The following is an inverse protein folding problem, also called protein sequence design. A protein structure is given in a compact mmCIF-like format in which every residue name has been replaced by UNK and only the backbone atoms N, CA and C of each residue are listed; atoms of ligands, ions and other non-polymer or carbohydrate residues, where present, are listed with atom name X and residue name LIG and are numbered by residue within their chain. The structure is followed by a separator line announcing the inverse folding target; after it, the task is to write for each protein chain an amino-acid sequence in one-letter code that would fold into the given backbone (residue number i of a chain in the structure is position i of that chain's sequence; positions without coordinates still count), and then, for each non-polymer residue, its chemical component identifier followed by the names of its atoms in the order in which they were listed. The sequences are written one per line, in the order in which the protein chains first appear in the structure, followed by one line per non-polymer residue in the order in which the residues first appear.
data_IF_569854765717
#
_entry.id   IF_569854765717
#
_cell.length_a   1.000
_cell.length_b   1.000
_cell.length_c   1.000
_cell.angle_alpha   90.00
_cell.angle_beta   90.00
_cell.angle_gamma   90.00
#
_symmetry.space_group_name_H-M   'P 1'
#
loop_
_entity.id
_entity.type
_entity.pdbx_description
1 polymer ?
#
# COMPACT_ATOMS: atom_id res chain seq x y z
N UNK A 1 27.60 3.01 6.80
CA UNK A 1 27.40 1.65 5.81
C UNK A 1 26.13 1.88 5.49
N UNK A 2 25.70 1.73 4.23
CA UNK A 2 24.25 2.03 3.79
C UNK A 2 24.06 0.42 3.72
N UNK A 3 22.89 -0.37 4.81
CA UNK A 3 22.36 -1.51 4.31
C UNK A 3 20.91 -0.85 3.46
N UNK A 4 21.56 -1.55 2.02
CA UNK A 4 20.02 -1.53 1.46
C UNK A 4 19.30 -2.13 1.43
N UNK A 5 17.87 -1.89 1.91
CA UNK A 5 16.96 -2.51 2.54
C UNK A 5 16.64 -3.96 2.21
N UNK A 6 16.70 -4.84 2.86
CA UNK A 6 16.26 -6.15 2.30
C UNK A 6 14.75 -5.90 1.49
N UNK A 7 14.40 -5.50 1.82
CA UNK A 7 12.68 -4.74 0.95
C UNK A 7 12.93 -4.54 -0.23
N UNK A 8 13.48 -4.07 -0.68
CA UNK A 8 14.52 -3.80 -2.34
C UNK A 8 14.25 -5.39 -3.26
N UNK A 9 15.45 -5.67 -2.39
CA UNK A 9 15.64 -7.74 -3.59
C UNK A 9 14.25 -8.11 -3.41
N UNK A 10 13.75 -8.03 -2.04
CA UNK A 10 12.25 -8.88 -2.15
C UNK A 10 11.20 -8.08 -3.35
N UNK A 11 11.51 -7.05 -3.55
CA UNK A 11 10.21 -6.28 -4.16
C UNK A 11 10.56 -6.83 -6.03
N UNK A 12 11.93 -6.63 -6.30
CA UNK A 12 12.40 -6.60 -8.14
C UNK A 12 12.49 -8.28 -8.00
N UNK A 13 12.47 -9.46 -6.74
CA UNK A 13 11.72 -11.01 -7.18
C UNK A 13 10.76 -10.94 -7.25
N UNK A 14 9.65 -9.85 -6.72
CA UNK A 14 8.12 -9.96 -7.28
C UNK A 14 8.35 -9.61 -8.82
N UNK A 15 8.76 -8.55 -9.32
CA UNK A 15 8.62 -8.02 -10.68
C UNK A 15 9.48 -8.98 -11.49
N UNK A 16 10.05 -10.13 -10.52
CA UNK A 16 10.54 -10.73 -12.07
C UNK A 16 9.47 -12.14 -11.96
N UNK A 17 8.60 -12.26 -11.09
CA UNK A 17 7.51 -13.44 -11.10
C UNK A 17 6.39 -12.95 -11.59
N UNK A 18 6.19 -11.19 -11.83
CA UNK A 18 5.08 -10.94 -12.95
C UNK A 18 5.27 -11.03 -14.13
N UNK A 19 6.85 -11.03 -14.51
CA UNK A 19 6.88 -11.35 -15.93
C UNK A 19 7.32 -12.64 -17.03
N UNK A 20 7.13 -13.83 -16.23
CA UNK A 20 6.79 -14.90 -16.45
C UNK A 20 6.12 -15.75 -15.70
N UNK A 21 4.91 -15.62 -15.67
CA UNK A 21 3.79 -16.15 -14.66
C UNK A 21 4.25 -18.19 -15.57
N UNK A 22 5.21 -18.50 -14.21
CA UNK A 22 5.43 -20.32 -14.09
C UNK A 22 3.74 -20.43 -14.06
N UNK A 23 3.36 -21.51 -14.78
CA UNK A 23 1.80 -21.86 -14.64
C UNK A 23 1.99 -23.38 -14.03
N UNK A 24 1.01 -23.60 -13.12
CA UNK A 24 1.26 -25.20 -12.02
C UNK A 24 0.82 -26.18 -14.02
N UNK A 25 2.00 -26.97 -13.64
CA UNK A 25 1.80 -28.20 -14.74
C UNK A 25 1.50 -29.64 -14.14
N UNK A 26 1.28 -30.80 -14.68
CA UNK A 26 1.47 -31.98 -14.75
C UNK A 26 2.66 -32.28 -14.33
N UNK A 27 3.85 -32.09 -15.46
CA UNK A 27 5.04 -32.03 -15.20
C UNK A 27 6.07 -31.75 -13.70
N UNK A 28 5.66 -30.17 -13.36
CA UNK A 28 5.92 -29.40 -11.91
C UNK A 28 5.11 -30.47 -11.08
N UNK A 29 3.76 -30.95 -10.84
CA UNK A 29 3.25 -31.39 -9.75
C UNK A 29 4.07 -32.63 -9.76
N UNK A 30 4.63 -33.76 -10.48
CA UNK A 30 5.78 -34.99 -10.69
C UNK A 30 7.12 -34.08 -9.95
N UNK A 31 7.22 -33.21 -10.49
CA UNK A 31 8.58 -32.69 -9.88
C UNK A 31 8.91 -32.86 -8.16
N UNK A 32 7.70 -32.08 -7.86
CA UNK A 32 7.20 -31.76 -6.29
C UNK A 32 7.11 -32.56 -5.38
N UNK A 33 6.29 -34.09 -5.98
CA UNK A 33 5.94 -35.34 -5.41
C UNK A 33 7.12 -36.58 -5.11
N UNK A 34 8.59 -36.20 -6.22
CA UNK A 34 9.12 -36.53 -6.19
C UNK A 34 10.01 -35.83 -5.40
N UNK A 35 10.45 -34.75 -5.08
CA UNK A 35 11.05 -33.74 -3.99
C UNK A 35 10.42 -34.41 -2.49
N UNK A 36 9.27 -34.99 -2.54
CA UNK A 36 8.55 -34.99 -1.14
C UNK A 36 8.92 -36.25 -1.32
N UNK A 37 8.54 -37.04 -1.32
CA UNK A 37 9.26 -38.62 -1.40
C UNK A 37 10.59 -38.68 -1.22
N UNK A 38 11.71 -38.37 -1.71
CA UNK A 38 13.17 -38.14 -1.50
C UNK A 38 13.30 -37.57 0.16
N UNK A 39 12.94 -36.10 0.60
CA UNK A 39 12.78 -35.81 1.62
C UNK A 39 11.95 -37.01 2.63
N UNK A 40 11.03 -37.24 2.31
CA UNK A 40 10.17 -38.89 3.76
C UNK A 40 11.17 -39.76 3.20
N UNK A 41 11.96 -39.90 2.82
CA UNK A 41 12.72 -41.10 2.46
C UNK A 41 14.01 -40.85 2.89
N UNK A 42 14.50 -39.50 3.63
CA UNK A 42 16.02 -39.10 3.85
C UNK A 42 16.71 -38.66 3.06
N UNK A 43 16.73 -39.46 1.90
CA UNK A 43 17.03 -39.02 0.44
C UNK A 43 17.90 -37.75 0.31
N UNK A 44 17.13 -36.93 0.66
CA UNK A 44 17.62 -35.45 0.44
C UNK A 44 17.31 -34.78 1.75
N UNK A 45 17.73 -33.57 2.23
CA UNK A 45 17.71 -32.38 2.94
C UNK A 45 15.44 -31.87 2.80
N UNK A 46 15.25 -31.61 3.76
CA UNK A 46 13.89 -31.24 3.59
C UNK A 46 13.62 -29.34 3.02
N UNK A 47 14.26 -29.49 1.66
CA UNK A 47 14.18 -28.36 0.62
C UNK A 47 13.26 -27.10 1.11
N UNK A 48 11.81 -27.81 1.83
CA UNK A 48 10.68 -27.32 2.36
C UNK A 48 11.00 -26.24 3.68
N UNK A 49 11.62 -26.89 4.25
CA UNK A 49 13.01 -26.30 5.48
C UNK A 49 13.90 -25.08 4.49
N UNK A 50 14.64 -25.48 3.91
CA UNK A 50 15.52 -24.58 3.29
C UNK A 50 15.30 -23.64 3.12
N UNK A 51 14.25 -23.35 1.97
CA UNK A 51 12.97 -22.21 1.52
C UNK A 51 13.04 -21.13 2.23
N UNK A 52 12.54 -21.77 4.07
CA UNK A 52 11.59 -20.82 4.90
C UNK A 52 13.42 -20.17 5.91
N UNK A 53 14.36 -21.04 5.41
CA UNK A 53 15.37 -20.04 6.04
C UNK A 53 15.75 -18.93 5.44
N UNK A 54 15.66 -18.32 5.81
CA UNK A 54 16.21 -16.53 5.01
C UNK A 54 17.66 -16.62 4.63
N UNK A 55 18.42 -17.08 5.95
CA UNK A 55 19.99 -17.10 6.61
C UNK A 55 20.65 -18.19 5.75
N UNK A 56 20.01 -19.22 5.63
CA UNK A 56 20.48 -20.43 4.83
C UNK A 56 20.04 -20.82 3.51
N UNK A 57 19.19 -20.10 3.04
CA UNK A 57 18.28 -20.48 1.77
C UNK A 57 19.10 -20.32 0.59
N UNK A 58 19.23 -21.55 -0.73
CA UNK A 58 19.87 -21.65 -1.51
C UNK A 58 19.65 -20.90 -2.69
N UNK A 59 20.73 -20.18 -3.47
CA UNK A 59 20.66 -19.40 -4.47
C UNK A 59 19.53 -19.26 -5.36
N UNK A 60 18.57 -18.21 -5.36
CA UNK A 60 17.24 -18.43 -6.47
C UNK A 60 17.89 -19.21 -7.57
N UNK A 61 18.75 -18.72 -8.51
CA UNK A 61 19.33 -19.10 -9.32
C UNK A 61 19.46 -20.77 -9.62
N UNK A 62 19.20 -21.11 -8.57
CA UNK A 62 19.47 -22.86 -8.08
C UNK A 62 17.80 -23.46 -7.83
N UNK A 63 16.94 -22.54 -8.19
CA UNK A 63 15.54 -23.36 -7.98
C UNK A 63 15.31 -23.92 -8.95
N UNK A 64 14.56 -24.68 -8.94
CA UNK A 64 13.54 -25.13 -9.92
C UNK A 64 12.44 -24.68 -9.47
N UNK A 65 11.42 -24.63 -10.58
CA UNK A 65 9.71 -23.98 -10.79
C UNK A 65 9.00 -24.40 -9.99
N UNK A 66 9.39 -25.63 -9.17
CA UNK A 66 8.81 -25.92 -8.08
C UNK A 66 8.63 -25.55 -7.09
N UNK A 67 10.19 -25.00 -6.46
CA UNK A 67 10.38 -24.61 -4.87
C UNK A 67 9.88 -23.15 -5.47
N UNK A 68 9.30 -22.49 -6.79
CA UNK A 68 9.27 -20.82 -6.60
C UNK A 68 7.89 -20.94 -6.45
N UNK A 69 6.88 -22.20 -6.75
CA UNK A 69 5.43 -22.19 -6.88
C UNK A 69 5.24 -22.95 -5.22
N UNK A 70 5.79 -23.35 -4.31
CA UNK A 70 5.84 -23.71 -3.17
C UNK A 70 6.31 -22.25 -1.83
N UNK A 71 7.38 -21.55 -2.69
CA UNK A 71 7.52 -20.38 -1.92
C UNK A 71 6.72 -19.19 -2.16
N UNK A 72 5.74 -19.10 -3.09
CA UNK A 72 4.75 -18.42 -3.72
C UNK A 72 3.64 -18.92 -3.07
N UNK A 73 2.94 -20.24 -2.73
CA UNK A 73 2.21 -20.72 -2.27
C UNK A 73 2.17 -20.41 -0.56
N UNK A 74 3.29 -20.35 -0.04
CA UNK A 74 3.41 -20.26 0.84
C UNK A 74 3.61 -18.37 1.62
N UNK A 75 4.12 -17.97 0.96
CA UNK A 75 3.43 -16.53 0.68
C UNK A 75 2.74 -16.41 0.92
N UNK A 76 1.48 -16.64 -0.03
CA UNK A 76 0.09 -16.47 -0.04
C UNK A 76 -0.49 -16.72 1.40
N UNK A 77 -0.18 -18.38 1.61
CA UNK A 77 -0.64 -18.54 2.81
C UNK A 77 -0.35 -17.53 4.44
N UNK A 78 0.77 -17.11 4.14
CA UNK A 78 1.56 -16.02 5.30
C UNK A 78 0.57 -14.61 5.36
N UNK A 79 0.09 -14.40 4.13
CA UNK A 79 -0.75 -13.40 3.77
C UNK A 79 -2.36 -13.56 4.10
N UNK A 80 -2.61 -14.85 3.89
CA UNK A 80 -4.31 -14.87 4.64
C UNK A 80 -3.67 -15.02 5.62
N UNK A 81 -3.33 -15.60 6.91
CA UNK A 81 -3.05 -15.70 8.38
C UNK A 81 -3.11 -14.22 8.53
N UNK A 82 -1.59 -13.42 8.14
CA UNK A 82 -1.81 -11.74 8.35
C UNK A 82 -3.18 -10.82 8.06
N UNK A 83 -3.80 -11.26 7.16
CA UNK A 83 -5.06 -10.19 7.24
C UNK A 83 -6.23 -10.93 7.91
N UNK A 84 -6.41 -11.65 7.98
CA UNK A 84 -6.93 -12.67 9.20
C UNK A 84 -6.96 -12.12 10.44
N UNK A 85 -5.84 -11.59 10.82
CA UNK A 85 -5.70 -11.43 12.25
C UNK A 85 -5.60 -9.96 12.48
N UNK A 86 -5.47 -9.27 11.28
CA UNK A 86 -5.18 -7.94 11.06
C UNK A 86 -7.07 -7.46 11.25
N UNK A 87 -7.66 -8.27 10.34
CA UNK A 87 -9.37 -7.74 10.47
C UNK A 87 -10.07 -8.62 11.53
N UNK A 88 -9.68 -9.55 12.36
CA UNK A 88 -9.92 -9.65 13.93
C UNK A 88 -9.57 -8.91 14.72
N UNK A 89 -8.01 -8.18 15.23
CA UNK A 89 -7.89 -7.34 15.65
C UNK A 89 -8.67 -5.89 15.68
N UNK A 90 -8.98 -5.62 14.12
CA UNK A 90 -9.38 -3.77 13.37
C UNK A 90 -11.07 -4.37 13.58
N UNK A 91 -11.34 -5.05 14.40
CA UNK A 91 -13.10 -5.08 14.41
C UNK A 91 -13.83 -4.04 14.86
N UNK A 92 -13.36 -3.19 15.39
CA UNK A 92 -13.84 -1.92 15.89
C UNK A 92 -14.30 -0.89 14.59
N UNK A 93 -13.25 -1.07 13.81
CA UNK A 93 -12.99 -0.32 12.27
C UNK A 93 -13.84 -0.68 11.16
N UNK A 94 -14.68 -1.79 11.10
CA UNK A 94 -15.43 -2.97 10.29
C UNK A 94 -16.33 -2.32 10.41
N UNK A 95 -16.89 -2.34 8.54
CA UNK A 95 -18.22 -1.32 8.00
C UNK A 95 -18.52 0.06 7.95
N UNK A 96 -17.28 0.80 8.54
CA UNK A 96 -16.89 2.44 8.48
C UNK A 96 -15.23 2.62 7.88
N UNK A 97 -14.61 2.34 8.23
CA UNK A 97 -13.18 2.24 7.33
C UNK A 97 -12.41 1.36 6.91
N UNK A 98 -12.77 0.02 7.35
CA UNK A 98 -12.46 -1.68 6.44
C UNK A 98 -13.71 -2.77 6.26
N UNK A 99 -14.06 -3.07 5.50
CA UNK A 99 -15.04 -4.14 5.42
C UNK A 99 -14.89 -5.19 6.28
N UNK A 100 -16.21 -5.39 6.77
CA UNK A 100 -16.45 -6.47 7.82
C UNK A 100 -16.11 -7.71 7.25
N UNK A 101 -15.23 -8.47 8.07
CA UNK A 101 -14.95 -10.01 7.92
C UNK A 101 -16.12 -11.01 8.09
N UNK A 102 -16.70 -11.81 7.46
CA UNK A 102 -17.61 -12.60 7.86
C UNK A 102 -16.96 -14.09 7.82
N UNK A 103 -16.10 -13.92 7.62
CA UNK A 103 -15.27 -15.34 8.32
C UNK A 103 -13.87 -15.92 7.28
N UNK A 104 -13.62 -16.84 7.44
CA UNK A 104 -12.48 -17.76 6.64
C UNK A 104 -12.87 -18.84 5.92
N UNK A 105 -12.66 -19.07 4.76
CA UNK A 105 -13.15 -20.34 4.23
C UNK A 105 -12.04 -21.14 3.29
N UNK A 106 -12.45 -22.01 3.03
CA UNK A 106 -11.72 -23.14 2.73
C UNK A 106 -12.22 -23.75 1.25
N UNK A 107 -11.84 -23.60 -0.07
CA UNK A 107 -12.29 -23.98 -0.80
C UNK A 107 -11.13 -24.92 -1.64
N UNK A 108 -12.16 -25.91 -2.06
CA UNK A 108 -11.54 -27.02 -2.72
C UNK A 108 -11.81 -26.82 -4.33
N UNK A 109 -10.34 -27.12 -4.79
CA UNK A 109 -10.18 -26.73 -6.28
C UNK A 109 -11.11 -27.47 -7.32
N UNK A 110 -10.90 -28.55 -6.48
CA UNK A 110 -11.44 -30.26 -7.69
C UNK A 110 -12.36 -31.39 -6.37
N UNK A 111 -13.18 -31.52 -6.28
CA UNK A 111 -13.82 -32.59 -5.59
C UNK A 111 -13.80 -33.91 -6.18
N UNK A 112 -13.79 -33.88 -7.37
CA UNK A 112 -13.22 -34.94 -8.19
C UNK A 112 -12.09 -35.88 -8.31
N UNK A 113 -11.22 -34.74 -8.07
CA UNK A 113 -9.64 -35.18 -8.31
C UNK A 113 -9.28 -35.51 -6.96
N UNK A 114 -9.25 -37.41 -7.22
CA UNK A 114 -8.13 -38.18 -6.06
C UNK A 114 -6.54 -38.32 -5.71
N UNK A 115 -5.99 -37.04 -6.67
CA UNK A 115 -4.72 -36.54 -6.78
C UNK A 115 -4.13 -35.93 -6.29
N UNK A 116 -4.38 -34.79 -6.28
CA UNK A 116 -4.47 -33.57 -5.35
C UNK A 116 -3.34 -33.53 -3.91
N UNK A 117 -2.29 -33.30 -3.50
CA UNK A 117 -2.23 -33.61 -2.46
C UNK A 117 -2.71 -32.27 -1.68
N UNK A 118 -3.02 -32.69 -0.21
CA UNK A 118 -3.85 -31.70 0.56
C UNK A 118 -3.36 -29.97 0.71
N UNK A 119 -2.18 -29.76 0.60
CA UNK A 119 -1.60 -28.73 0.23
C UNK A 119 -1.98 -27.53 -0.73
N UNK A 120 -2.05 -28.61 -1.91
CA UNK A 120 -2.87 -28.15 -3.03
C UNK A 120 -4.13 -27.74 -3.63
N UNK A 121 -4.72 -28.84 -3.11
CA UNK A 121 -6.33 -29.13 -2.74
C UNK A 121 -7.10 -28.33 -2.49
N UNK A 122 -6.26 -27.48 -1.23
CA UNK A 122 -7.49 -26.32 -0.86
C UNK A 122 -6.87 -24.76 -1.23
N UNK A 123 -7.62 -23.86 -1.41
CA UNK A 123 -7.80 -22.53 -1.56
C UNK A 123 -7.93 -21.71 -0.02
N UNK A 124 -7.32 -21.14 0.69
CA UNK A 124 -7.89 -20.33 2.20
C UNK A 124 -8.28 -19.01 1.39
N UNK A 125 -9.51 -18.60 1.67
CA UNK A 125 -10.14 -16.94 1.36
C UNK A 125 -10.69 -16.36 2.66
N UNK A 126 -10.91 -15.14 2.36
CA UNK A 126 -11.28 -14.40 3.45
C UNK A 126 -12.72 -14.04 3.26
N UNK A 127 -14.04 -14.16 3.65
CA UNK A 127 -15.74 -13.28 3.34
C UNK A 127 -15.30 -12.03 3.72
N UNK A 128 -15.73 -11.27 3.26
CA UNK A 128 -15.36 -9.81 3.40
C UNK A 128 -16.69 -9.10 2.85
N UNK A 129 -17.41 -8.06 3.17
CA UNK A 129 -18.08 -7.16 2.96
C UNK A 129 -17.95 -6.67 1.49
N UNK A 130 -19.14 -6.70 0.55
CA UNK A 130 -18.72 -5.98 -0.92
C UNK A 130 -18.77 -4.93 -0.91
N UNK A 131 -17.84 -3.82 -1.58
CA UNK A 131 -17.50 -2.37 -1.17
C UNK A 131 -17.82 -2.21 -2.41
N UNK A 132 -19.36 -1.54 -2.59
CA UNK A 132 -20.33 -1.04 -3.97
C UNK A 132 -19.03 0.40 -3.97
N UNK A 133 -18.10 0.87 -5.17
CA UNK A 133 -17.43 1.72 -5.14
C UNK A 133 -16.57 1.56 -6.15
N UNK A 134 -15.27 2.92 -6.45
CA UNK A 134 -14.23 2.74 -7.38
C UNK A 134 -12.79 3.13 -6.61
N UNK A 135 -12.28 1.76 -6.69
CA UNK A 135 -10.91 1.94 -6.28
C UNK A 135 -10.09 3.14 -6.51
N UNK A 136 -9.52 3.94 -5.41
CA UNK A 136 -8.99 5.09 -6.04
C UNK A 136 -8.24 4.89 -7.02
N UNK A 137 -7.20 3.81 -7.63
CA UNK A 137 -6.65 4.20 -8.69
C UNK A 137 -7.31 4.31 -9.75
N UNK A 138 -8.72 3.96 -9.97
CA UNK A 138 -9.43 4.20 -10.99
C UNK A 138 -10.38 5.72 -11.43
N UNK A 139 -10.20 6.86 -10.20
CA UNK A 139 -10.58 8.12 -10.68
C UNK A 139 -10.51 8.44 -11.18
N UNK A 140 -10.86 10.13 -11.84
CA UNK A 140 -10.47 10.81 -12.10
C UNK A 140 -9.44 11.84 -11.73
N UNK A 141 -8.74 12.55 -11.71
CA UNK A 141 -7.52 13.43 -11.29
C UNK A 141 -8.63 14.50 -10.49
N UNK A 142 -8.62 15.21 -9.22
CA UNK A 142 -9.24 16.34 -8.94
C UNK A 142 -10.60 15.65 -7.84
N UNK A 143 -10.60 14.93 -7.74
CA UNK A 143 -11.42 14.15 -6.50
C UNK A 143 -10.71 14.36 -5.20
N UNK A 144 -11.25 15.31 -4.38
CA UNK A 144 -10.46 15.52 -2.70
C UNK A 144 -11.03 14.53 -1.72
N UNK A 145 -10.20 13.70 -1.79
CA UNK A 145 -10.47 12.71 -0.51
C UNK A 145 -9.32 12.72 0.64
N UNK A 146 -8.59 13.91 0.80
CA UNK A 146 -7.64 13.36 1.35
C UNK A 146 -7.37 13.47 2.88
N UNK A 147 -8.56 14.28 3.58
CA UNK A 147 -9.41 14.73 4.94
C UNK A 147 -9.70 13.12 4.97
N UNK A 148 -10.31 12.70 4.18
CA UNK A 148 -10.74 11.18 4.82
C UNK A 148 -10.26 10.04 4.45
N UNK A 149 -8.99 10.03 3.77
CA UNK A 149 -7.99 8.53 3.80
C UNK A 149 -6.96 9.21 4.63
N UNK A 150 -6.79 10.66 5.31
CA UNK A 150 -6.09 10.22 6.87
C UNK A 150 -6.52 9.91 7.98
N UNK A 151 -7.94 10.41 8.11
CA UNK A 151 -9.09 10.01 8.93
C UNK A 151 -8.99 8.45 9.38
N UNK A 152 -8.85 7.87 8.48
CA UNK A 152 -9.29 6.19 8.24
C UNK A 152 -8.09 5.45 8.70
N UNK A 153 -6.81 6.18 8.26
CA UNK A 153 -5.31 5.89 8.38
C UNK A 153 -4.92 6.25 9.86
N UNK A 154 -5.43 7.53 10.27
CA UNK A 154 -5.26 7.37 11.79
C UNK A 154 -6.11 6.69 12.88
N UNK A 155 -7.64 6.57 12.27
CA UNK A 155 -8.19 5.04 13.29
C UNK A 155 -7.42 4.15 13.18
N UNK A 156 -6.82 3.64 12.04
CA UNK A 156 -6.25 2.08 12.03
C UNK A 156 -5.00 2.37 13.18
N UNK A 157 -3.84 3.15 12.99
CA UNK A 157 -2.67 4.06 13.79
C UNK A 157 -3.53 3.45 15.07
N UNK A 158 -4.26 4.38 15.87
CA UNK A 158 -4.65 4.75 16.93
C UNK A 158 -5.15 3.22 17.61
N UNK A 159 -5.74 2.22 16.84
CA UNK A 159 -5.88 0.89 17.79
C UNK A 159 -4.68 0.30 17.70
N UNK A 160 -3.21 0.59 17.36
CA UNK A 160 -1.88 0.58 17.75
C UNK A 160 -1.60 -0.65 17.67
N UNK A 161 -2.28 -1.92 16.80
CA UNK A 161 -2.07 -3.28 16.91
C UNK A 161 -1.77 -3.69 15.19
N UNK A 162 -2.18 -2.86 14.41
CA UNK A 162 -1.51 -3.28 13.15
C UNK A 162 -1.09 -2.12 12.39
N UNK A 163 -0.19 -2.04 11.58
CA UNK A 163 0.07 -1.63 10.53
C UNK A 163 -0.36 -1.89 9.06
N UNK A 164 -0.98 -1.12 7.80
CA UNK A 164 -1.23 -1.78 7.07
C UNK A 164 -0.37 -2.31 5.79
N UNK A 165 1.30 -1.75 5.92
CA UNK A 165 2.51 -1.51 5.49
C UNK A 165 2.59 -2.02 3.76
N UNK A 166 0.86 -2.05 3.14
CA UNK A 166 0.65 -1.96 1.91
C UNK A 166 0.10 -1.02 1.46
N UNK A 167 -0.13 0.21 2.04
CA UNK A 167 -1.02 0.82 1.22
C UNK A 167 -0.64 1.87 0.40
N UNK A 168 -1.76 1.59 -0.66
CA UNK A 168 -1.35 2.50 -1.77
C UNK A 168 -2.64 2.47 -2.79
N UNK A 169 -3.16 3.31 -3.49
CA UNK A 169 -4.33 4.04 -4.20
C UNK A 169 -5.45 3.25 -4.62
N UNK A 170 -4.52 2.01 -4.43
CA UNK A 170 -5.00 0.50 -5.67
C UNK A 170 -6.27 -0.09 -4.15
N UNK A 171 -5.65 0.42 -3.13
CA UNK A 171 -6.16 -0.36 -2.01
C UNK A 171 -6.91 0.38 -1.30
N UNK A 172 -7.45 1.44 -1.59
CA UNK A 172 -8.24 2.21 -1.17
C UNK A 172 -9.72 2.55 -1.77
N UNK A 173 -10.85 2.34 -1.57
CA UNK A 173 -11.95 2.35 -1.85
C UNK A 173 -12.80 3.46 -1.84
N UNK A 174 -13.50 4.52 -2.55
CA UNK A 174 -14.71 5.30 -2.46
C UNK A 174 -15.90 4.60 -2.54
N UNK A 175 -17.01 4.56 -1.31
CA UNK A 175 -18.12 3.98 -1.62
C UNK A 175 -19.25 4.61 -2.44
N UNK A 176 -19.73 4.43 -3.13
CA UNK A 176 -20.83 5.16 -4.05
C UNK A 176 -21.85 6.18 -3.45
N UNK A 177 -21.99 7.49 -3.42
CA UNK A 177 -22.91 7.68 -3.10
C UNK A 177 -22.34 8.99 -1.77
N UNK A 178 -21.84 8.04 -0.88
CA UNK A 178 -21.19 8.57 0.59
C UNK A 178 -19.86 9.18 0.20
N UNK A 179 -19.53 8.75 -1.12
CA UNK A 179 -17.91 8.83 -1.11
C UNK A 179 -16.78 8.62 0.00
N UNK A 180 -17.89 8.11 0.99
CA UNK A 180 -16.81 7.42 2.13
C UNK A 180 -15.67 6.21 1.76
N UNK A 181 -14.27 5.91 2.62
CA UNK A 181 -13.22 5.51 2.17
C UNK A 181 -13.40 4.33 2.68
N UNK A 182 -12.72 3.26 1.98
CA UNK A 182 -12.64 2.09 2.84
C UNK A 182 -11.52 1.44 2.60
N UNK A 183 -10.35 1.40 3.37
CA UNK A 183 -9.08 0.96 3.09
C UNK A 183 -9.24 -1.17 2.92
N UNK A 184 -9.06 -1.68 1.74
CA UNK A 184 -8.57 -3.40 1.84
C UNK A 184 -7.27 -3.51 2.11
N UNK A 185 -7.14 -5.03 1.56
CA UNK A 185 -6.23 -5.76 1.61
C UNK A 185 -5.03 -5.50 2.35
N UNK A 186 -5.47 -5.74 3.71
CA UNK A 186 -4.22 -6.43 4.95
C UNK A 186 -3.56 -7.39 4.95
N UNK A 187 -3.30 -8.26 3.50
CA UNK A 187 -2.01 -9.64 3.13
C UNK A 187 -0.89 -9.49 3.86
N UNK A 188 -0.35 -8.20 3.86
CA UNK A 188 0.91 -7.58 4.09
C UNK A 188 0.93 -6.87 5.41
N UNK A 189 -0.02 -7.00 6.27
CA UNK A 189 -0.23 -6.28 7.36
C UNK A 189 1.08 -6.42 8.54
N UNK A 190 1.56 -5.04 9.68
CA UNK A 190 2.45 -5.62 10.47
C UNK A 190 1.36 -5.54 11.31
N UNK A 191 1.33 -7.06 12.19
CA UNK A 191 0.72 -7.10 13.46
C UNK A 191 1.76 -6.79 14.96
N UNK A 192 0.98 -5.94 15.69
CA UNK A 192 2.27 -6.28 16.58
C UNK A 192 2.48 -7.32 17.56
N UNK A 193 3.56 -7.31 18.35
CA UNK A 193 3.91 -8.14 18.83
C UNK A 193 3.48 -8.11 20.06
N UNK A 194 3.13 -9.28 21.01
CA UNK A 194 2.31 -8.67 22.73
C UNK A 194 3.49 -8.73 23.29
N UNK A 195 4.36 -8.63 23.09
CA UNK A 195 5.97 -8.44 24.31
C UNK A 195 6.18 -6.93 23.68
N UNK A 196 5.67 -6.14 22.71
CA UNK A 196 6.08 -5.18 21.97
C UNK A 196 5.61 -3.81 23.12
N UNK A 197 6.73 -3.22 23.48
CA UNK A 197 6.08 -1.93 24.61
C UNK A 197 5.26 -0.82 23.68
N UNK A 198 4.33 -0.27 24.11
CA UNK A 198 3.74 0.88 23.58
C UNK A 198 4.52 2.31 23.26
N UNK A 199 5.96 2.44 23.21
CA UNK A 199 7.25 3.36 22.78
C UNK A 199 7.58 2.70 22.09
N UNK A 200 8.65 1.68 21.70
CA UNK A 200 8.92 0.64 20.63
C UNK A 200 7.93 0.87 19.65
N UNK A 201 6.92 0.12 20.06
CA UNK A 201 5.76 0.35 18.74
C UNK A 201 5.51 1.81 18.35
N UNK A 202 4.99 2.66 18.97
CA UNK A 202 5.00 4.04 18.47
C UNK A 202 6.51 4.80 17.39
N UNK A 203 7.54 4.06 17.89
CA UNK A 203 8.98 4.02 17.21
C UNK A 203 8.38 3.41 15.68
N UNK A 204 7.86 2.51 15.84
CA UNK A 204 7.62 1.67 14.63
C UNK A 204 7.03 2.55 13.81
N UNK A 205 5.80 2.94 14.43
CA UNK A 205 4.39 3.63 13.83
C UNK A 205 4.81 4.88 13.17
N UNK A 206 5.76 5.72 13.93
CA UNK A 206 5.80 7.00 13.70
C UNK A 206 7.04 6.70 12.31
N UNK A 207 7.70 5.59 12.09
CA UNK A 207 8.63 5.07 11.09
C UNK A 207 7.72 5.05 10.10
N UNK A 208 6.69 3.93 10.23
CA UNK A 208 5.79 3.44 8.85
C UNK A 208 5.91 4.31 7.60
N UNK A 209 5.63 3.83 6.94
CA UNK A 209 5.74 4.33 5.26
C UNK A 209 4.07 4.86 4.84
N UNK A 210 3.73 4.07 5.89
CA UNK A 210 2.03 4.06 5.15
C UNK A 210 1.48 5.77 4.81
N UNK A 211 1.58 6.40 6.12
CA UNK A 211 0.80 7.39 6.61
C UNK A 211 1.75 8.47 5.63
N UNK A 212 2.96 8.03 5.41
CA UNK A 212 4.20 9.12 4.82
C UNK A 212 3.77 8.88 3.93
N UNK A 213 3.64 7.83 2.99
CA UNK A 213 3.00 7.78 1.44
C UNK A 213 2.39 7.59 0.77
N UNK A 214 0.99 7.71 1.84
CA UNK A 214 -0.26 8.65 1.32
C UNK A 214 -0.30 10.04 1.51
N UNK A 215 0.38 10.34 2.08
CA UNK A 215 0.91 11.84 2.43
C UNK A 215 1.75 12.10 1.24
N UNK A 216 2.81 11.89 1.05
CA UNK A 216 3.15 12.10 -0.47
C UNK A 216 2.07 11.76 -1.78
N UNK A 217 1.76 10.44 -2.08
CA UNK A 217 0.69 10.42 -3.20
C UNK A 217 -0.01 11.58 -3.45
N UNK A 218 -0.70 11.87 -2.34
CA UNK A 218 -1.61 12.66 -2.03
C UNK A 218 -1.43 14.58 -2.53
N UNK A 219 0.29 14.72 -2.10
CA UNK A 219 0.50 15.69 -2.22
C UNK A 219 1.70 16.23 -3.25
N UNK A 220 2.35 15.12 -3.66
CA UNK A 220 3.41 15.49 -4.86
C UNK A 220 2.59 15.02 -6.07
N UNK A 221 2.77 15.97 -6.92
CA UNK A 221 2.13 16.50 -8.60
C UNK A 221 2.63 15.59 -9.33
N UNK A 222 4.05 15.56 -9.46
CA UNK A 222 5.15 14.11 -10.04
C UNK A 222 4.68 12.89 -9.40
N UNK A 223 4.15 12.59 -8.38
CA UNK A 223 4.02 10.98 -8.10
C UNK A 223 2.39 10.65 -8.77
N UNK A 224 1.51 11.57 -9.16
CA UNK A 224 0.33 10.94 -9.28
C UNK A 224 -0.63 11.85 -9.73
N UNK A 225 -2.41 11.14 -9.97
CA UNK A 225 -3.03 12.08 -11.43
C UNK A 225 -3.97 12.68 -10.03
N UNK A 226 -3.33 12.61 -8.61
CA UNK A 226 -4.53 12.73 -7.79
C UNK A 226 -4.87 14.00 -7.30
N UNK A 227 -4.10 14.90 -7.86
CA UNK A 227 -4.02 16.27 -7.57
C UNK A 227 -4.43 17.47 -8.96
N UNK A 228 -5.57 17.31 -9.63
CA UNK A 228 -5.51 18.50 -10.56
C UNK A 228 -6.36 19.39 -10.08
N UNK A 229 -6.92 19.46 -8.73
CA UNK A 229 -7.78 20.56 -8.00
C UNK A 229 -7.34 21.16 -6.98
N UNK A 230 -6.21 21.55 -6.77
CA UNK A 230 -5.34 21.73 -5.33
C UNK A 230 -5.77 23.08 -4.91
N UNK A 231 -6.73 22.67 -3.61
CA UNK A 231 -6.66 23.53 -2.33
C UNK A 231 -5.95 24.41 -2.12
N UNK A 232 -4.69 25.06 -2.16
CA UNK A 232 -3.70 26.02 -2.38
C UNK A 232 -3.61 25.79 -0.66
N UNK A 233 -1.90 25.66 -0.38
CA UNK A 233 -1.57 25.73 1.30
C UNK A 233 -1.61 26.75 1.69
N UNK A 234 -1.49 26.97 3.06
CA UNK A 234 -1.41 28.29 3.55
C UNK A 234 -0.81 29.17 2.83
N UNK A 235 -0.22 30.58 2.65
CA UNK A 235 0.41 31.05 2.27
C UNK A 235 1.99 31.12 3.17
N UNK A 236 1.98 30.54 4.41
CA UNK A 236 2.77 30.26 5.63
C UNK A 236 3.30 29.07 5.43
N UNK A 237 3.26 28.38 4.37
CA UNK A 237 3.93 27.08 3.52
C UNK A 237 5.53 27.21 3.33
N UNK A 238 6.26 26.51 3.49
CA UNK A 238 7.65 26.49 3.01
C UNK A 238 7.69 26.39 1.34
N UNK A 239 6.95 25.56 0.85
CA UNK A 239 7.06 26.24 -0.60
C UNK A 239 6.39 27.66 -1.30
N UNK A 240 5.82 28.42 -0.72
CA UNK A 240 5.72 29.70 -0.58
C UNK A 240 6.46 30.97 -0.29
N UNK A 241 7.93 30.40 0.28
CA UNK A 241 9.01 31.36 1.06
C UNK A 241 9.48 31.96 -0.34
N UNK A 242 9.89 31.34 -0.89
CA UNK A 242 10.45 31.70 -2.86
C UNK A 242 9.12 32.08 -3.34
N UNK A 243 8.78 33.23 -3.59
CA UNK A 243 7.76 33.62 -4.48
C UNK A 243 7.66 33.62 -6.38
N UNK A 244 9.29 33.15 -6.52
CA UNK A 244 9.73 32.83 -7.84
C UNK A 244 9.24 31.14 -7.84
N UNK A 245 9.60 30.66 -6.93
CA UNK A 245 8.81 29.02 -6.69
C UNK A 245 7.79 28.92 -6.40
N UNK A 246 6.64 29.92 -5.90
CA UNK A 246 5.25 30.32 -6.30
C UNK A 246 4.54 30.47 -6.92
N UNK A 247 5.09 31.12 -7.95
CA UNK A 247 4.93 31.64 -9.01
C UNK A 247 4.66 30.39 -10.25
N UNK A 248 6.06 29.72 -10.32
CA UNK A 248 6.38 28.70 -11.03
C UNK A 248 5.45 27.64 -10.73
N UNK A 249 4.88 27.21 -9.41
CA UNK A 249 3.72 26.53 -9.23
C UNK A 249 2.70 26.68 -9.38
N UNK A 250 1.93 28.43 -9.65
CA UNK A 250 0.93 28.44 -9.51
C UNK A 250 0.88 28.45 -11.33
N UNK A 251 1.72 28.84 -12.20
CA UNK A 251 1.11 28.97 -13.85
C UNK A 251 1.71 27.22 -13.86
N UNK A 252 2.13 26.31 -13.34
CA UNK A 252 2.22 24.85 -13.89
C UNK A 252 0.71 24.43 -13.58
N UNK A 253 -0.12 25.22 -12.91
CA UNK A 253 -1.70 24.99 -12.94
C UNK A 253 -2.27 24.73 -13.93
N UNK A 254 -3.32 24.44 -13.90
CA UNK A 254 -4.48 24.35 -14.86
C UNK A 254 -5.35 25.68 -15.21
N UNK A 255 -5.41 26.48 -16.56
CA UNK A 255 -5.52 27.74 -16.07
C UNK A 255 -7.06 28.27 -15.54
N UNK A 256 -7.75 27.48 -15.60
CA UNK A 256 -9.48 27.25 -14.56
C UNK A 256 -9.12 27.90 -13.71
N UNK A 257 -8.43 26.58 -13.05
CA UNK A 257 -8.44 26.32 -11.19
C UNK A 257 -7.45 27.51 -11.28
N UNK A 258 -6.51 28.22 -11.79
CA UNK A 258 -5.56 29.30 -11.30
C UNK A 258 -5.94 30.51 -11.14
N UNK A 259 -7.11 31.03 -12.21
CA UNK A 259 -8.05 32.26 -12.39
C UNK A 259 -8.81 31.98 -11.07
N UNK A 260 -9.24 30.81 -11.29
CA UNK A 260 -10.28 30.84 -9.59
C UNK A 260 -10.05 31.06 -8.50
N UNK A 261 -8.66 30.48 -7.71
CA UNK A 261 -8.04 30.03 -6.71
C UNK A 261 -7.07 31.01 -6.15
N UNK A 262 -6.37 31.66 -7.47
CA UNK A 262 -5.50 32.60 -7.25
C UNK A 262 -5.45 34.09 -7.95
N UNK A 263 -5.22 35.04 -7.25
CA UNK A 263 -4.67 36.63 -8.17
C UNK A 263 -3.18 37.11 -8.18
N UNK A 264 -3.75 37.49 -9.39
CA UNK A 264 -2.44 38.18 -9.80
C UNK A 264 -2.11 39.38 -9.23
N UNK A 265 -1.35 39.36 -8.27
CA UNK A 265 -1.17 41.24 -7.37
C UNK A 265 0.63 41.75 -7.70
N UNK A 266 0.34 42.64 -7.70
CA UNK A 266 2.04 43.68 -8.10
C UNK A 266 2.33 44.12 -7.08
N UNK A 267 3.58 43.32 -6.84
CA UNK A 267 4.34 43.32 -5.37
C UNK A 267 5.72 43.69 -5.37
N UNK A 268 6.22 43.98 -4.70
CA UNK A 268 7.56 43.92 -4.54
C UNK A 268 8.14 42.80 -3.89
N UNK A 269 9.64 42.91 -4.62
CA UNK A 269 10.71 41.71 -4.61
C UNK A 269 11.37 41.26 -3.37
N UNK A 270 11.26 39.92 -2.66
CA UNK A 270 11.66 40.07 -1.45
C UNK A 270 13.06 40.21 -1.19
N UNK A 271 14.24 40.03 -2.17
CA UNK A 271 15.29 40.72 -1.98
C UNK A 271 15.67 42.35 -1.94
N UNK A 272 14.64 43.31 -0.96
CA UNK A 272 14.99 44.79 -1.16
C UNK A 272 15.24 45.18 -2.71
N UNK A 273 15.30 44.53 -3.74
CA UNK A 273 14.94 45.56 -4.81
C UNK A 273 13.59 46.18 -5.03
N UNK A 274 13.66 47.89 -5.90
CA UNK A 274 13.06 48.32 -6.12
C UNK A 274 11.88 48.40 -6.97
N UNK A 275 11.96 46.89 -7.52
CA UNK A 275 10.98 46.62 -8.63
C UNK A 275 9.50 45.93 -8.20
N UNK A 276 8.87 45.98 -9.45
CA UNK A 276 7.01 45.99 -8.76
C UNK A 276 7.26 44.87 -9.70
N UNK A 277 6.92 43.40 -9.21
CA UNK A 277 6.97 41.75 -10.17
C UNK A 277 5.60 41.69 -9.66
N UNK A 278 5.16 40.92 -10.82
CA UNK A 278 3.78 40.16 -10.79
C UNK A 278 3.64 38.98 -9.48
N UNK A 279 3.11 38.84 -8.35
CA UNK A 279 3.31 37.91 -8.31
C UNK A 279 1.70 36.74 -7.95
N UNK A 280 1.45 35.74 -7.48
CA UNK A 280 0.40 34.96 -7.88
C UNK A 280 0.15 35.24 -5.84
N UNK A 281 -0.82 35.25 -5.54
CA UNK A 281 -1.42 35.30 -4.13
C UNK A 281 -2.91 34.55 -4.59
N UNK A 282 -3.17 33.94 -3.05
CA UNK A 282 -4.22 33.11 -3.14
C UNK A 282 -5.00 34.19 -2.69
N UNK A 283 -6.59 33.51 -3.60
CA UNK A 283 -7.84 34.97 -3.07
C UNK A 283 -8.46 34.64 -1.51
N UNK A 284 -9.18 35.45 -1.49
CA UNK A 284 -9.71 35.71 0.09
C UNK A 284 -10.78 34.87 -0.48
N UNK A 285 -11.31 33.79 1.28
CA UNK A 285 -12.00 33.27 1.28
C UNK A 285 -11.53 31.78 0.27
N UNK A 286 -10.86 31.86 0.03
CA UNK A 286 -10.41 30.15 -0.75
C UNK A 286 -10.07 29.63 0.19
N UNK A 287 -10.45 28.15 0.47
CA UNK A 287 -10.44 27.26 1.81
C UNK A 287 -8.71 26.61 1.45
N UNK A 288 -7.56 26.90 2.37
CA UNK A 288 -6.10 26.20 1.97
C UNK A 288 -5.97 24.91 3.26
N UNK A 289 -4.86 23.86 2.88
CA UNK A 289 -4.97 23.31 3.69
C UNK A 289 -4.01 23.61 4.55
N UNK A 290 -3.88 23.07 6.02
CA UNK A 290 -2.79 23.32 7.05
C UNK A 290 -1.58 22.58 6.72
N UNK A 291 -0.32 22.76 6.67
CA UNK A 291 1.08 22.37 6.80
C UNK A 291 1.08 21.16 7.52
N UNK A 292 0.92 20.69 8.43
CA UNK A 292 0.88 19.55 9.34
C UNK A 292 -0.68 18.52 9.03
N UNK A 293 -1.70 18.66 8.07
CA UNK A 293 -2.17 17.17 7.60
C UNK A 293 -1.38 15.91 6.88
#
# INVERSE_FOLDING_TARGET
MNFPSRRLQYLESQLAVTTGILRWSPSLEGHLQHAVRETQEGVAPSWFELIRDDENRPDIELWEDWMWEVSTWRYRLSNHSTGLSAYRLLHLLQGQYIPRLFGAVHIHIDPDSTTLHPTTDIVQGLVLEYISGVSMAKLNPGVDVSIQVMEALRGIETENCVLHNAIHIGNVVLRDGSCSLVIIDFGQADIREPELSDEERKSVVWRSPDTRRMRNLLVNPEDGPWKRTVTPYEMSDPHYKDPSVSNEYVESMPEDFRWVTFERVLDTDWEGAREKVYQWRIRPGVRCRPIYD
#
